data_IF_779440146609
#
_entry.id   IF_779440146609
#
_cell.length_a   1.000
_cell.length_b   1.000
_cell.length_c   1.000
_cell.angle_alpha   90.00
_cell.angle_beta   90.00
_cell.angle_gamma   90.00
#
_symmetry.space_group_name_H-M   'P 1'
#
loop_
_entity.id
_entity.type
_entity.pdbx_description
1 polymer ?
#
# COMPACT_ATOMS: atom_id res chain seq x y z
N UNK A 1 -27.28 -51.47 -37.52
CA UNK A 1 -26.83 -50.13 -37.89
C UNK A 1 -27.91 -48.86 -37.35
N UNK A 2 -27.99 -48.17 -35.72
CA UNK A 2 -29.20 -47.43 -35.14
C UNK A 2 -27.96 -46.33 -35.31
N UNK A 3 -28.97 -45.23 -36.03
CA UNK A 3 -28.82 -43.63 -36.08
C UNK A 3 -28.71 -43.08 -34.94
N UNK A 4 -27.89 -42.57 -34.01
CA UNK A 4 -28.51 -41.90 -33.03
C UNK A 4 -28.67 -40.37 -33.60
N UNK A 5 -29.91 -39.76 -32.71
CA UNK A 5 -30.18 -38.50 -33.33
C UNK A 5 -29.63 -37.49 -32.19
N UNK A 6 -28.83 -36.50 -32.86
CA UNK A 6 -28.56 -35.59 -32.07
C UNK A 6 -29.25 -34.71 -31.32
N UNK A 7 -29.65 -34.43 -30.15
CA UNK A 7 -30.70 -33.36 -29.47
C UNK A 7 -30.13 -32.25 -29.68
N UNK A 8 -30.64 -31.28 -30.25
CA UNK A 8 -30.60 -29.55 -29.85
C UNK A 8 -30.42 -28.84 -28.50
N UNK A 9 -29.55 -27.96 -28.39
CA UNK A 9 -29.02 -27.12 -27.29
C UNK A 9 -30.16 -26.69 -27.08
N UNK A 10 -30.82 -26.58 -25.74
CA UNK A 10 -31.36 -25.78 -25.28
C UNK A 10 -31.02 -24.34 -24.93
N UNK A 11 -32.10 -23.46 -25.35
CA UNK A 11 -32.16 -22.16 -25.66
C UNK A 11 -31.78 -21.67 -24.24
N UNK A 12 -30.79 -21.59 -23.53
CA UNK A 12 -30.90 -21.00 -22.05
C UNK A 12 -31.15 -19.98 -21.87
N UNK A 13 -32.27 -19.11 -21.51
CA UNK A 13 -32.80 -17.61 -21.46
C UNK A 13 -31.79 -17.20 -21.02
N UNK A 14 -31.85 -15.92 -21.35
CA UNK A 14 -31.07 -14.84 -21.04
C UNK A 14 -31.48 -14.24 -20.10
N UNK A 15 -30.71 -14.71 -18.86
CA UNK A 15 -31.34 -13.83 -17.72
C UNK A 15 -31.34 -12.34 -17.98
N UNK A 16 -31.85 -11.54 -17.82
CA UNK A 16 -31.89 -10.34 -17.96
C UNK A 16 -30.96 -9.73 -16.68
N UNK A 17 -29.42 -9.30 -16.82
CA UNK A 17 -28.70 -8.58 -16.29
C UNK A 17 -28.56 -6.93 -15.89
N UNK A 18 -29.65 -6.67 -15.41
CA UNK A 18 -30.00 -5.65 -13.96
C UNK A 18 -28.80 -5.75 -13.66
N UNK A 19 -28.23 -4.79 -13.46
CA UNK A 19 -26.78 -4.45 -13.01
C UNK A 19 -27.59 -4.37 -11.23
N UNK A 20 -26.58 -5.81 -10.32
CA UNK A 20 -27.28 -6.14 -8.94
C UNK A 20 -26.42 -4.61 -8.71
N UNK A 21 -27.29 -3.70 -7.70
CA UNK A 21 -26.92 -2.42 -6.91
C UNK A 21 -25.49 -2.77 -6.20
N UNK A 22 -24.82 -2.05 -6.51
CA UNK A 22 -23.55 -1.79 -6.10
C UNK A 22 -23.81 -2.40 -4.27
N UNK A 23 -23.53 -2.80 -3.21
CA UNK A 23 -23.28 -3.48 -2.09
C UNK A 23 -22.87 -1.90 -1.42
N UNK A 24 -23.52 -1.29 -0.39
CA UNK A 24 -23.47 -0.04 0.33
C UNK A 24 -22.61 0.02 0.82
N UNK A 25 -21.34 -0.83 0.91
CA UNK A 25 -20.09 -1.03 2.00
C UNK A 25 -19.45 -1.64 1.34
N UNK A 26 -18.81 -1.34 0.06
CA UNK A 26 -18.10 -2.15 -0.93
C UNK A 26 -17.30 -1.12 -1.90
N UNK A 27 -15.93 -1.38 -2.14
CA UNK A 27 -15.15 -0.84 -3.44
C UNK A 27 -16.02 -1.63 -4.64
N UNK A 28 -15.98 -0.96 -5.91
CA UNK A 28 -16.15 -1.42 -7.04
C UNK A 28 -14.64 -1.27 -7.86
N UNK A 29 -13.85 -2.63 -8.27
CA UNK A 29 -12.67 -2.88 -8.61
C UNK A 29 -12.56 -2.87 -10.58
N UNK A 30 -13.61 -3.42 -10.75
CA UNK A 30 -14.00 -3.79 -12.09
C UNK A 30 -15.15 -4.85 -12.73
N UNK A 31 -14.83 -4.97 -14.15
CA UNK A 31 -16.04 -5.84 -14.59
C UNK A 31 -15.39 -7.15 -15.00
N UNK A 32 -15.58 -8.24 -14.73
CA UNK A 32 -15.42 -9.48 -15.95
C UNK A 32 -16.94 -9.90 -15.71
N UNK A 33 -16.88 -11.59 -15.72
CA UNK A 33 -18.25 -11.29 -16.13
C UNK A 33 -19.59 -10.93 -15.73
N UNK A 34 -19.40 -10.24 -14.65
CA UNK A 34 -20.18 -9.56 -13.73
C UNK A 34 -19.62 -8.75 -12.96
N UNK A 35 -19.91 -7.53 -12.63
CA UNK A 35 -19.14 -6.35 -11.78
C UNK A 35 -18.95 -6.84 -10.56
N UNK A 36 -17.67 -6.73 -10.18
CA UNK A 36 -16.27 -7.29 -8.79
C UNK A 36 -16.44 -6.08 -7.97
N UNK A 37 -16.51 -6.69 -6.53
CA UNK A 37 -16.53 -5.46 -5.63
C UNK A 37 -15.48 -6.08 -4.42
N UNK A 38 -15.00 -5.22 -3.59
CA UNK A 38 -14.05 -6.06 -2.80
C UNK A 38 -14.98 -5.32 -1.06
N UNK A 39 -15.58 -6.17 -0.81
CA UNK A 39 -16.46 -5.35 0.93
C UNK A 39 -15.87 -4.93 1.77
N UNK A 40 -15.60 -3.59 2.03
CA UNK A 40 -15.04 -2.69 2.99
C UNK A 40 -14.93 -3.46 4.18
N UNK A 41 -15.72 -4.55 5.22
CA UNK A 41 -15.80 -5.28 5.82
C UNK A 41 -15.02 -6.47 6.19
N UNK A 42 -14.00 -6.79 5.06
CA UNK A 42 -13.17 -8.06 4.35
C UNK A 42 -11.98 -7.66 4.05
N UNK A 43 -11.92 -6.26 3.96
CA UNK A 43 -11.02 -5.23 3.03
C UNK A 43 -9.53 -5.72 3.74
N UNK A 44 -9.35 -5.67 5.31
CA UNK A 44 -7.96 -6.38 5.98
C UNK A 44 -7.37 -6.98 5.77
N UNK A 45 -7.69 -7.71 4.72
CA UNK A 45 -6.23 -8.68 3.87
C UNK A 45 -5.11 -8.20 3.05
N UNK A 46 -4.29 -9.11 2.58
CA UNK A 46 -2.93 -8.55 1.76
C UNK A 46 -3.86 -9.15 0.20
N UNK A 47 -3.32 -7.92 -0.64
CA UNK A 47 -4.17 -8.31 -2.18
C UNK A 47 -2.72 -8.48 -2.91
N UNK A 48 -2.97 -9.14 -4.45
CA UNK A 48 -1.88 -8.91 -5.46
C UNK A 48 -2.26 -8.51 -6.49
N UNK A 49 -2.04 -7.73 -7.01
CA UNK A 49 -2.40 -7.21 -8.46
C UNK A 49 -1.15 -7.25 -9.82
N UNK A 50 -1.50 -8.60 -10.21
CA UNK A 50 -0.40 -8.54 -10.91
C UNK A 50 -0.54 -8.41 -12.87
N UNK A 51 0.44 -8.81 -13.57
CA UNK A 51 0.06 -8.21 -14.70
C UNK A 51 1.58 -7.78 -16.17
N UNK A 52 1.55 -7.98 -17.21
CA UNK A 52 2.26 -7.23 -18.06
C UNK A 52 2.12 -5.88 -17.85
N UNK A 53 3.31 -5.12 -18.30
CA UNK A 53 2.96 -3.98 -18.45
C UNK A 53 2.06 -3.47 -19.98
N UNK A 54 0.96 -1.97 -19.08
CA UNK A 54 0.22 -1.91 -19.69
C UNK A 54 -1.14 -2.47 -19.30
N UNK A 55 -1.29 -3.29 -18.66
CA UNK A 55 -2.66 -4.40 -18.71
C UNK A 55 -3.44 -3.82 -17.29
N UNK A 56 -2.90 -2.78 -16.99
CA UNK A 56 -3.67 -1.29 -16.24
C UNK A 56 -4.13 -1.77 -14.71
N UNK A 57 -2.59 -2.49 -14.47
CA UNK A 57 -2.03 -2.77 -12.52
C UNK A 57 -2.28 -1.04 -11.77
N UNK A 58 -1.61 -0.36 -12.33
CA UNK A 58 -1.68 0.97 -11.85
C UNK A 58 -2.91 1.80 -11.66
N UNK A 59 -3.78 1.33 -12.55
CA UNK A 59 -5.10 1.55 -12.44
C UNK A 59 -5.94 1.19 -11.37
N UNK A 60 -5.36 -0.21 -11.43
CA UNK A 60 -6.04 -0.75 -10.45
C UNK A 60 -6.62 -0.25 -9.03
N UNK A 61 -4.59 0.01 -8.67
CA UNK A 61 -4.15 0.45 -7.45
C UNK A 61 -4.64 1.79 -7.32
N UNK A 62 -5.02 3.09 -8.14
CA UNK A 62 -5.76 3.96 -8.31
C UNK A 62 -7.34 3.91 -7.64
N UNK A 63 -7.61 2.68 -8.44
CA UNK A 63 -9.35 2.27 -8.33
C UNK A 63 -9.51 1.98 -6.79
N UNK A 64 -8.57 1.00 -6.17
CA UNK A 64 -8.32 0.49 -4.84
C UNK A 64 -8.05 1.92 -4.06
N UNK A 65 -7.69 2.86 -4.17
CA UNK A 65 -6.84 4.08 -3.31
C UNK A 65 -8.08 4.97 -3.38
N UNK A 66 -8.48 5.23 -4.35
CA UNK A 66 -9.96 6.14 -5.04
C UNK A 66 -11.36 5.95 -3.92
N UNK A 67 -11.49 4.80 -3.55
CA UNK A 67 -12.56 3.65 -2.81
C UNK A 67 -12.54 4.02 -1.83
N UNK A 68 -11.16 3.46 -1.15
CA UNK A 68 -11.21 3.16 0.10
C UNK A 68 -10.95 4.82 0.57
N UNK A 69 -10.14 5.71 -0.12
CA UNK A 69 -10.31 7.44 0.06
C UNK A 69 -12.19 7.77 0.60
N UNK A 70 -12.89 7.31 -0.42
CA UNK A 70 -14.12 7.63 -0.63
C UNK A 70 -14.85 7.26 0.16
N UNK A 71 -14.43 6.29 1.46
CA UNK A 71 -14.98 5.13 2.14
C UNK A 71 -14.74 5.78 3.69
N UNK A 72 -13.50 6.91 3.59
CA UNK A 72 -12.90 7.38 4.95
C UNK A 72 -11.83 6.34 5.47
N UNK A 73 -11.65 5.82 4.63
CA UNK A 73 -9.75 4.65 5.22
C UNK A 73 -8.85 5.22 4.49
N UNK A 74 -8.15 6.28 5.23
CA UNK A 74 -6.71 6.31 4.77
C UNK A 74 -6.01 5.32 4.06
N UNK A 75 -5.46 5.73 3.16
CA UNK A 75 -4.85 5.12 2.35
C UNK A 75 -3.17 5.24 2.28
N UNK A 76 -2.24 4.57 2.24
CA UNK A 76 -0.94 4.93 1.97
C UNK A 76 -0.17 4.59 0.98
N UNK A 77 0.62 4.87 0.14
CA UNK A 77 0.83 4.52 -1.47
C UNK A 77 2.26 4.82 -1.70
N UNK A 78 3.70 3.93 -1.81
CA UNK A 78 4.74 3.99 -2.15
C UNK A 78 4.99 3.86 -3.50
N UNK A 79 4.75 5.50 -3.92
CA UNK A 79 5.30 5.40 -5.23
C UNK A 79 6.58 5.81 -5.87
N UNK A 80 6.84 5.29 -6.41
CA UNK A 80 8.54 5.48 -7.17
C UNK A 80 8.64 6.03 -8.64
N UNK A 81 7.71 5.93 -8.94
CA UNK A 81 7.38 6.50 -10.53
C UNK A 81 6.40 7.43 -10.48
N UNK A 82 5.90 7.42 -9.26
CA UNK A 82 4.86 9.09 -9.79
C UNK A 82 3.33 8.60 -10.71
N UNK A 83 3.27 7.30 -10.91
CA UNK A 83 1.67 7.17 -11.50
C UNK A 83 0.84 6.95 -10.65
N UNK A 84 0.65 7.13 -9.33
CA UNK A 84 -0.81 7.28 -8.69
C UNK A 84 -0.42 8.89 -8.23
N UNK A 85 0.44 9.95 -8.25
CA UNK A 85 -0.09 11.13 -8.31
C UNK A 85 -1.31 11.86 -8.55
N UNK A 86 -1.74 11.74 -9.87
CA UNK A 86 -2.97 12.01 -10.53
C UNK A 86 -4.27 11.72 -9.66
N UNK A 87 -4.00 11.42 -8.65
CA UNK A 87 -5.07 11.13 -7.89
C UNK A 87 -5.87 12.31 -6.89
N UNK A 88 -4.53 13.49 -7.17
CA UNK A 88 -4.47 14.60 -6.31
C UNK A 88 -5.18 15.46 -7.27
N UNK A 89 -5.77 15.29 -8.48
CA UNK A 89 -6.68 16.34 -9.42
C UNK A 89 -7.76 15.46 -10.05
N UNK A 90 -8.78 16.30 -10.29
CA UNK A 90 -9.76 15.84 -11.18
C UNK A 90 -9.29 15.21 -12.67
N UNK A 91 -9.69 14.33 -12.85
CA UNK A 91 -9.70 14.06 -14.63
C UNK A 91 -10.43 14.81 -15.29
N UNK A 92 -9.92 14.80 -16.88
CA UNK A 92 -10.85 15.43 -17.64
C UNK A 92 -11.50 14.53 -18.38
N UNK A 93 -12.63 14.61 -19.17
CA UNK A 93 -13.84 14.07 -19.78
C UNK A 93 -12.81 13.39 -21.23
N UNK A 94 -12.51 12.16 -21.34
CA UNK A 94 -12.07 11.68 -23.04
C UNK A 94 -12.71 10.50 -23.23
N UNK A 95 -13.19 10.53 -24.77
CA UNK A 95 -14.10 9.59 -25.32
C UNK A 95 -13.46 8.14 -24.87
N UNK A 96 -12.82 7.49 -24.64
CA UNK A 96 -11.93 6.61 -24.46
C UNK A 96 -12.45 6.03 -23.03
N UNK A 97 -12.73 7.01 -22.07
CA UNK A 97 -13.09 6.51 -20.82
C UNK A 97 -14.75 6.61 -20.54
N UNK A 98 -15.36 7.41 -21.97
CA UNK A 98 -16.50 6.88 -21.18
C UNK A 98 -17.35 6.31 -21.70
N UNK A 99 -16.14 5.48 -23.37
CA UNK A 99 -16.63 4.34 -23.61
C UNK A 99 -16.27 3.25 -23.14
N UNK A 100 -15.18 3.44 -22.15
CA UNK A 100 -14.23 2.27 -20.95
C UNK A 100 -15.57 2.06 -19.67
N UNK A 101 -15.97 3.30 -19.39
CA UNK A 101 -17.40 3.13 -18.09
C UNK A 101 -18.28 2.62 -18.60
N UNK A 102 -19.12 2.66 -19.93
CA UNK A 102 -20.36 2.52 -20.80
C UNK A 102 -20.00 0.37 -20.86
N UNK A 103 -19.24 0.46 -21.69
CA UNK A 103 -18.51 -1.18 -21.45
C UNK A 103 -18.28 -1.91 -20.39
N UNK A 104 -18.13 -1.40 -19.29
CA UNK A 104 -18.01 -2.50 -17.73
C UNK A 104 -19.14 -1.86 -16.93
N UNK A 105 -20.44 -1.48 -17.66
CA UNK A 105 -21.66 -0.91 -16.61
C UNK A 105 -21.42 0.19 -15.67
N UNK A 106 -20.46 1.03 -15.48
CA UNK A 106 -20.07 1.95 -14.94
C UNK A 106 -20.57 3.91 -14.94
N UNK A 107 -21.16 3.88 -15.95
CA UNK A 107 -21.20 5.50 -16.44
C UNK A 107 -22.15 6.34 -15.92
N UNK A 108 -23.05 5.37 -14.89
CA UNK A 108 -23.66 6.53 -14.13
C UNK A 108 -22.75 6.69 -12.79
N UNK A 109 -22.04 6.31 -12.42
CA UNK A 109 -21.50 6.03 -11.16
C UNK A 109 -19.84 6.97 -11.88
N UNK A 110 -19.34 7.30 -12.63
CA UNK A 110 -17.91 7.48 -12.84
C UNK A 110 -17.83 8.90 -12.92
N UNK A 111 -17.05 9.88 -12.31
CA UNK A 111 -16.96 11.12 -12.05
C UNK A 111 -15.68 11.23 -11.76
N UNK A 112 -15.47 12.19 -12.30
CA UNK A 112 -13.73 13.26 -11.99
C UNK A 112 -13.65 14.26 -10.85
N UNK A 113 -13.53 13.67 -10.10
CA UNK A 113 -13.12 14.42 -8.83
C UNK A 113 -11.57 14.13 -7.94
N UNK A 114 -11.12 15.23 -7.66
CA UNK A 114 -9.73 14.98 -6.71
C UNK A 114 -9.90 14.68 -5.46
N UNK A 115 -8.84 13.75 -4.88
CA UNK A 115 -8.68 13.00 -3.67
C UNK A 115 -7.80 14.10 -3.19
N UNK A 116 -8.33 13.93 -1.64
CA UNK A 116 -7.23 14.62 -0.46
C UNK A 116 -6.18 14.06 -0.36
N UNK A 117 -4.65 14.39 -1.21
CA UNK A 117 -3.60 12.96 -1.16
C UNK A 117 -2.31 14.63 -0.61
N UNK A 118 -1.21 13.78 0.00
CA UNK A 118 -0.35 14.48 0.98
C UNK A 118 0.97 13.74 0.01
N UNK A 119 1.52 14.50 -0.49
CA UNK A 119 2.94 13.86 -0.94
C UNK A 119 3.64 14.00 -0.01
N UNK A 120 4.50 13.29 0.57
CA UNK A 120 5.47 12.85 0.88
C UNK A 120 6.64 13.35 -0.01
N UNK A 121 7.63 13.10 0.33
CA UNK A 121 9.27 13.18 -1.13
C UNK A 121 10.37 12.83 0.48
N UNK A 122 11.42 12.32 0.06
CA UNK A 122 12.42 11.92 0.77
C UNK A 122 13.42 13.26 0.68
N UNK A 123 13.56 14.20 -0.57
CA UNK A 123 14.05 14.97 -0.49
C UNK A 123 13.74 16.52 -0.32
N UNK A 124 12.33 16.60 -0.56
CA UNK A 124 11.62 17.69 -0.28
C UNK A 124 11.86 18.56 -1.72
N UNK A 125 11.55 18.30 -2.56
CA UNK A 125 12.07 18.45 -3.85
C UNK A 125 10.18 19.07 -4.45
N UNK A 126 9.62 18.29 -4.61
CA UNK A 126 7.94 18.23 -4.89
C UNK A 126 6.96 17.43 -4.05
N UNK A 127 7.56 17.50 -2.72
CA UNK A 127 6.51 17.12 -1.81
C UNK A 127 6.86 17.71 -0.14
N UNK A 128 6.19 17.44 0.74
CA UNK A 128 6.91 17.64 2.48
C UNK A 128 8.01 16.40 2.61
N UNK A 129 8.98 16.82 2.97
CA UNK A 129 10.13 16.60 3.16
C UNK A 129 9.88 15.39 4.45
N UNK A 130 10.02 14.16 4.56
CA UNK A 130 10.09 13.31 5.38
C UNK A 130 11.52 12.97 6.17
N UNK A 131 11.05 12.75 7.12
CA UNK A 131 12.58 12.71 8.32
C UNK A 131 11.74 11.96 9.71
N UNK A 132 13.21 11.36 9.94
CA UNK A 132 12.57 9.85 10.76
C UNK A 132 13.65 9.98 12.01
N UNK A 133 13.80 9.88 12.91
CA UNK A 133 14.63 9.97 13.94
C UNK A 133 15.47 8.32 14.60
N UNK A 134 16.81 8.52 14.60
CA UNK A 134 17.25 6.98 15.08
C UNK A 134 16.18 6.32 15.92
N UNK A 135 15.50 7.01 16.95
CA UNK A 135 15.27 6.22 18.30
C UNK A 135 13.67 6.19 17.46
N UNK A 136 13.02 6.19 16.45
CA UNK A 136 11.60 6.14 16.06
C UNK A 136 12.16 4.61 14.81
N UNK A 137 13.54 4.68 14.27
CA UNK A 137 13.57 3.50 12.94
C UNK A 137 14.19 2.32 14.04
N UNK A 138 14.51 2.73 15.00
CA UNK A 138 15.17 1.56 15.81
C UNK A 138 15.99 0.54 15.30
N UNK A 139 16.30 -0.41 16.73
CA UNK A 139 17.49 -1.13 16.15
C UNK A 139 17.43 -1.65 15.35
N UNK A 140 16.30 -2.60 14.59
CA UNK A 140 16.32 -3.51 13.74
C UNK A 140 16.22 -2.74 12.29
N UNK A 141 15.33 -2.36 11.94
CA UNK A 141 15.59 -1.28 11.02
C UNK A 141 16.77 -1.03 10.22
N UNK A 142 17.46 0.14 11.56
CA UNK A 142 18.78 0.75 11.34
C UNK A 142 19.83 -0.84 10.80
N UNK A 143 19.92 -1.81 11.70
CA UNK A 143 20.77 -3.00 11.36
C UNK A 143 20.40 -4.01 9.96
N UNK A 144 18.95 -3.76 9.31
CA UNK A 144 19.04 -3.92 8.09
C UNK A 144 19.16 -2.71 7.16
N UNK A 145 19.31 -1.59 7.50
CA UNK A 145 18.92 -0.55 6.43
C UNK A 145 20.91 -0.21 5.98
N UNK A 146 21.76 -0.52 7.59
CA UNK A 146 23.48 -0.42 7.51
C UNK A 146 23.55 -1.93 6.64
N UNK A 147 23.12 -3.21 6.88
CA UNK A 147 23.50 -4.49 6.61
C UNK A 147 24.25 -5.06 7.47
N UNK A 148 24.16 -4.39 8.69
CA UNK A 148 24.97 -5.37 9.61
C UNK A 148 24.97 -6.83 10.49
N UNK A 149 25.68 -7.27 10.69
CA UNK A 149 26.03 -8.89 11.14
C UNK A 149 25.40 -8.81 12.20
N UNK A 150 24.90 -10.32 12.80
CA UNK A 150 24.63 -10.40 14.35
C UNK A 150 24.99 -10.31 15.09
N UNK A 151 26.95 -9.73 15.29
CA UNK A 151 27.49 -9.22 16.42
C UNK A 151 27.14 -7.56 16.35
N UNK A 152 27.12 -7.15 15.21
CA UNK A 152 27.11 -5.36 15.14
C UNK A 152 25.17 -5.31 15.42
N UNK A 153 24.50 -5.99 14.99
CA UNK A 153 23.29 -5.98 15.26
C UNK A 153 22.63 -5.96 17.05
N UNK A 154 23.77 -7.30 17.86
CA UNK A 154 23.52 -7.56 19.26
C UNK A 154 24.06 -6.03 19.94
N UNK A 155 25.20 -5.52 19.49
CA UNK A 155 25.95 -4.00 19.72
C UNK A 155 24.91 -3.07 19.91
N UNK A 156 24.38 -2.97 18.61
CA UNK A 156 22.75 -2.10 18.64
C UNK A 156 21.85 -2.06 19.70
N UNK A 157 21.93 -3.28 19.42
CA UNK A 157 20.26 -3.62 20.56
C UNK A 157 20.60 -2.97 22.07
N UNK A 158 21.77 -3.61 22.44
CA UNK A 158 22.30 -3.03 23.41
C UNK A 158 22.65 -1.64 23.77
N UNK A 159 22.79 -1.21 22.84
CA UNK A 159 22.79 0.66 22.93
C UNK A 159 21.47 1.32 22.94
N UNK A 160 20.12 1.09 22.17
CA UNK A 160 18.99 1.10 22.27
C UNK A 160 18.49 1.24 23.64
N UNK A 161 18.44 -0.41 24.27
CA UNK A 161 18.33 -0.44 25.26
C UNK A 161 18.66 0.37 26.30
N UNK A 162 19.76 1.10 26.32
CA UNK A 162 20.31 1.56 27.15
C UNK A 162 19.76 2.79 27.14
N UNK A 163 20.00 3.36 25.93
CA UNK A 163 19.52 4.72 25.93
C UNK A 163 17.84 5.00 26.22
N UNK A 164 17.21 3.94 26.01
CA UNK A 164 15.40 3.78 26.74
C UNK A 164 15.50 3.64 28.05
N UNK A 165 16.63 2.82 28.42
CA UNK A 165 16.55 2.93 30.27
C UNK A 165 17.01 4.06 30.90
N UNK A 166 18.05 4.93 30.19
CA UNK A 166 18.50 6.10 30.57
C UNK A 166 17.72 7.37 29.78
N UNK A 167 16.52 7.37 29.39
CA UNK A 167 16.09 8.16 28.70
C UNK A 167 16.26 8.94 27.55
N UNK A 168 17.98 8.43 26.96
CA UNK A 168 18.61 9.49 26.22
C UNK A 168 17.99 9.55 24.68
N UNK A 169 18.11 10.57 24.09
CA UNK A 169 16.88 10.93 22.98
C UNK A 169 17.77 10.65 21.70
N UNK A 170 18.10 9.76 20.66
CA UNK A 170 18.57 9.68 19.52
C UNK A 170 18.17 10.17 18.73
N UNK A 171 18.25 11.71 18.76
CA UNK A 171 17.39 11.85 17.39
C UNK A 171 18.03 12.17 16.03
N UNK A 172 19.62 11.71 15.84
CA UNK A 172 20.20 11.46 14.52
C UNK A 172 22.03 10.60 14.68
N UNK A 173 22.33 10.08 13.59
CA UNK A 173 23.22 9.35 13.66
C UNK A 173 24.79 9.86 14.73
N UNK A 174 24.54 11.22 14.73
CA UNK A 174 26.03 11.56 15.86
C UNK A 174 25.48 11.32 16.87
N UNK A 175 24.25 11.67 17.56
CA UNK A 175 23.91 11.04 18.69
C UNK A 175 24.02 9.30 18.94
N UNK A 176 23.74 8.62 17.60
CA UNK A 176 23.73 7.17 17.83
C UNK A 176 25.15 6.80 17.72
N UNK A 177 26.27 7.49 17.27
CA UNK A 177 27.85 7.59 17.43
C UNK A 177 28.20 7.70 18.40
N UNK A 178 28.23 8.43 19.35
CA UNK A 178 28.04 9.21 21.00
C UNK A 178 27.82 7.95 22.05
N UNK A 179 26.73 8.05 21.51
CA UNK A 179 26.45 6.39 22.32
C UNK A 179 26.92 5.33 22.41
N UNK A 180 27.28 4.97 21.07
CA UNK A 180 28.13 3.20 20.16
C UNK A 180 29.45 3.47 21.52
N UNK A 181 29.90 4.65 21.30
CA UNK A 181 31.78 5.12 21.42
C UNK A 181 31.31 5.20 23.09
N UNK A 182 30.33 5.13 23.68
CA UNK A 182 30.28 5.32 25.11
C UNK A 182 30.16 3.77 25.86
N UNK A 183 29.19 3.16 24.71
CA UNK A 183 28.60 1.48 24.89
C UNK A 183 30.44 0.84 25.28
N UNK A 184 31.28 1.28 24.27
CA UNK A 184 32.58 0.66 23.89
C UNK A 184 33.38 0.58 25.28
N UNK A 185 33.41 2.18 25.80
CA UNK A 185 34.18 2.24 26.85
C UNK A 185 33.46 1.29 28.18
N UNK A 186 32.61 1.69 28.37
CA UNK A 186 31.72 0.57 29.59
C UNK A 186 31.29 -1.24 29.26
N UNK A 187 31.86 -1.35 28.06
CA UNK A 187 31.58 -2.72 27.21
C UNK A 187 31.97 -3.70 28.78
N UNK A 188 32.53 -3.58 29.29
CA UNK A 188 32.22 -4.40 30.80
C UNK A 188 31.34 -4.53 31.42
N UNK A 189 31.24 -3.99 32.25
CA UNK A 189 30.02 -3.41 32.90
C UNK A 189 28.38 -3.82 32.17
N UNK A 190 28.34 -3.44 30.88
CA UNK A 190 27.28 -3.05 30.25
C UNK A 190 26.78 -4.58 30.45
N UNK A 191 27.94 -5.76 29.57
CA UNK A 191 27.97 -7.21 29.33
C UNK A 191 27.65 -7.83 30.21
N UNK A 192 27.51 -7.63 31.84
CA UNK A 192 26.87 -7.99 33.21
C UNK A 192 25.54 -7.76 33.23
N UNK A 193 25.14 -6.13 32.72
CA UNK A 193 23.80 -6.05 32.87
C UNK A 193 22.57 -6.76 32.11
N UNK A 194 23.15 -6.54 30.80
CA UNK A 194 22.46 -7.11 29.31
C UNK A 194 22.36 -8.44 28.56
N UNK A 195 23.50 -9.35 29.50
CA UNK A 195 23.72 -10.35 28.64
C UNK A 195 22.39 -11.33 28.66
N UNK A 196 21.34 -11.03 28.35
CA UNK A 196 20.24 -12.32 28.36
C UNK A 196 19.73 -12.07 27.04
#
# INVERSE_FOLDING_TARGET
>A
MAKRKAAAPKDEAAASDAPASAPSDSVYIGKSVKPEFILLRLANRHGLVTGATGTGKTVTLQILAEGFSAAGVPVFCADVKGDVAGLAMAGEPKDFLAKRAATIGFSDEYRFEAFPVVFWDLFGKQGHPIRATVSEMGPLLLSRLLDLNDTQEGVLNIAFRLADAQGMLLLDLKDLRALLAYVSVKSKSLTATYRN
#
